data_IF_666495480491
#
_entry.id   IF_666495480491
#
_cell.length_a   1.000
_cell.length_b   1.000
_cell.length_c   1.000
_cell.angle_alpha   90.00
_cell.angle_beta   90.00
_cell.angle_gamma   90.00
#
_symmetry.space_group_name_H-M   'P 1'
#
loop_
_entity.id
_entity.type
_entity.pdbx_description
1 polymer ?
#
# COMPACT_ATOMS: atom_id res chain seq x y z
N UNK A 1 -10.24 21.23 11.22
CA UNK A 1 -9.93 20.13 10.09
C UNK A 1 -10.67 18.98 10.05
N UNK A 2 -10.05 18.34 11.07
CA UNK A 2 -10.10 16.79 11.46
C UNK A 2 -11.65 17.11 12.10
N UNK A 3 -11.82 17.22 13.21
CA UNK A 3 -13.01 17.88 13.61
C UNK A 3 -14.14 18.09 12.80
N UNK A 4 -14.31 19.23 11.68
CA UNK A 4 -15.24 19.53 11.40
C UNK A 4 -15.33 18.53 10.13
N UNK A 5 -14.51 17.66 9.23
CA UNK A 5 -14.50 16.65 8.91
C UNK A 5 -15.13 15.23 9.07
N UNK A 6 -15.19 15.01 10.58
CA UNK A 6 -15.91 13.81 11.44
C UNK A 6 -17.05 14.63 11.72
N UNK A 7 -17.39 15.68 11.86
CA UNK A 7 -19.12 16.43 11.84
C UNK A 7 -19.73 15.98 10.84
N UNK A 8 -19.01 16.17 9.29
CA UNK A 8 -20.04 16.22 8.15
C UNK A 8 -20.20 14.28 7.91
N UNK A 9 -18.92 13.77 8.15
CA UNK A 9 -19.13 12.44 8.55
C UNK A 9 -20.70 11.64 8.56
N UNK A 10 -20.48 11.91 10.25
CA UNK A 10 -21.79 11.90 10.88
C UNK A 10 -23.11 12.01 10.88
N UNK A 11 -22.79 13.19 10.19
CA UNK A 11 -24.19 14.29 9.65
C UNK A 11 -24.95 13.40 8.12
N UNK A 12 -23.47 12.73 7.89
CA UNK A 12 -24.23 11.50 6.23
C UNK A 12 -24.50 10.58 7.06
N UNK A 13 -23.68 9.85 7.61
CA UNK A 13 -23.82 8.51 8.60
C UNK A 13 -24.93 7.78 9.32
N UNK A 14 -25.11 9.12 9.98
CA UNK A 14 -26.08 8.50 11.03
C UNK A 14 -27.73 8.22 10.45
N UNK A 15 -28.54 8.97 9.74
CA UNK A 15 -29.80 8.91 8.63
C UNK A 15 -29.65 7.28 7.96
N UNK A 16 -28.19 7.26 7.99
CA UNK A 16 -28.07 5.80 7.17
C UNK A 16 -27.66 4.61 7.99
N UNK A 17 -27.94 5.00 9.14
CA UNK A 17 -27.50 3.87 9.90
C UNK A 17 -26.26 3.32 10.14
N UNK A 18 -25.23 3.84 9.72
CA UNK A 18 -23.82 3.74 9.63
C UNK A 18 -23.03 4.30 10.73
N UNK A 19 -22.06 3.78 11.27
CA UNK A 19 -21.17 4.12 12.09
C UNK A 19 -19.40 3.72 11.57
N UNK A 20 -18.59 4.56 11.91
CA UNK A 20 -16.99 4.61 12.01
C UNK A 20 -16.71 4.54 13.28
N UNK A 21 -15.45 3.45 13.33
CA UNK A 21 -14.69 3.12 14.09
C UNK A 21 -13.35 3.33 13.10
N UNK A 22 -12.53 4.13 14.58
CA UNK A 22 -11.02 4.19 14.31
C UNK A 22 -10.28 2.87 14.73
N UNK A 23 -9.98 1.84 14.25
CA UNK A 23 -9.47 1.03 13.86
C UNK A 23 -8.29 0.42 12.98
N UNK A 24 -7.37 -0.46 13.36
CA UNK A 24 -6.30 -0.82 12.49
C UNK A 24 -6.38 -1.79 11.82
N UNK A 25 -7.56 -2.78 12.21
CA UNK A 25 -7.51 -3.93 11.38
C UNK A 25 -9.10 -4.52 11.59
N UNK A 26 -10.05 -5.25 11.56
CA UNK A 26 -10.96 -5.87 11.36
C UNK A 26 -11.26 -6.57 12.66
N UNK A 27 -11.71 -6.71 13.65
CA UNK A 27 -11.35 -7.30 15.13
C UNK A 27 -11.96 -8.32 15.45
N UNK A 28 -13.73 -8.76 14.61
CA UNK A 28 -14.15 -9.94 14.30
C UNK A 28 -14.58 -10.72 13.82
N UNK A 29 -14.49 -10.15 11.99
CA UNK A 29 -14.54 -10.87 10.86
C UNK A 29 -13.29 -11.46 10.88
N UNK A 30 -13.57 -12.50 10.22
CA UNK A 30 -12.92 -14.11 9.60
C UNK A 30 -12.21 -13.14 8.13
N UNK A 31 -11.03 -13.56 7.74
CA UNK A 31 -10.84 -13.15 6.39
C UNK A 31 -12.04 -14.04 5.48
N UNK A 32 -12.93 -14.59 5.39
CA UNK A 32 -13.65 -15.99 4.93
C UNK A 32 -14.95 -14.72 5.09
N UNK A 33 -15.18 -14.17 5.62
CA UNK A 33 -16.48 -13.34 6.36
C UNK A 33 -15.82 -12.03 5.53
N UNK A 34 -15.18 -11.35 5.05
CA UNK A 34 -14.91 -10.03 4.46
C UNK A 34 -15.05 -10.20 3.29
N UNK A 35 -15.88 -9.22 2.76
CA UNK A 35 -16.30 -9.40 0.77
C UNK A 35 -15.26 -8.59 0.69
N UNK A 36 -14.48 -8.95 -0.73
CA UNK A 36 -14.17 -8.57 -1.82
C UNK A 36 -14.59 -7.60 -2.76
N UNK A 37 -14.03 -6.20 -2.51
CA UNK A 37 -14.19 -5.13 -3.38
C UNK A 37 -14.43 -5.94 -5.41
N UNK A 38 -15.16 -5.57 -5.52
CA UNK A 38 -15.59 -6.08 -7.14
C UNK A 38 -14.49 -5.38 -8.61
N UNK A 39 -13.56 -5.46 -7.76
CA UNK A 39 -12.44 -4.38 -8.33
C UNK A 39 -11.60 -5.61 -9.48
N UNK A 40 -11.26 -5.23 -10.92
CA UNK A 40 -10.06 -5.92 -11.52
C UNK A 40 -8.88 -5.95 -10.80
N UNK A 41 -8.43 -5.38 -10.64
CA UNK A 41 -7.35 -5.01 -9.78
C UNK A 41 -6.73 -5.91 -8.90
N UNK A 42 -7.75 -6.26 -8.06
CA UNK A 42 -7.88 -6.88 -6.57
C UNK A 42 -7.21 -8.56 -7.08
N UNK A 43 -8.02 -9.06 -8.01
CA UNK A 43 -7.85 -10.17 -8.08
C UNK A 43 -6.32 -10.33 -8.45
N UNK A 44 -6.08 -9.93 -9.33
CA UNK A 44 -4.32 -9.60 -9.53
C UNK A 44 -3.65 -9.77 -8.49
N UNK A 45 -4.14 -8.67 -7.83
CA UNK A 45 -2.88 -8.70 -6.85
C UNK A 45 -3.51 -9.65 -5.19
N UNK A 46 -3.92 -10.18 -5.34
CA UNK A 46 -4.91 -11.30 -4.54
C UNK A 46 -3.82 -12.46 -5.04
N UNK A 47 -3.85 -12.98 -6.07
CA UNK A 47 -3.44 -14.29 -6.83
C UNK A 47 -1.52 -14.23 -6.43
N UNK A 48 -0.93 -12.66 -6.52
CA UNK A 48 0.32 -12.71 -6.64
C UNK A 48 0.68 -12.33 -4.80
N UNK A 49 -0.41 -12.06 -4.13
CA UNK A 49 0.65 -11.44 -2.92
C UNK A 49 0.45 -12.42 -2.14
N UNK A 50 -0.54 -13.90 -2.88
CA UNK A 50 -0.43 -15.07 -2.18
C UNK A 50 0.89 -15.99 -2.58
N UNK A 51 1.65 -15.37 -3.51
CA UNK A 51 2.79 -16.04 -3.70
C UNK A 51 4.40 -15.49 -3.26
N UNK A 52 3.86 -14.42 -2.81
CA UNK A 52 4.83 -13.30 -2.14
C UNK A 52 5.21 -13.21 -0.43
N UNK A 53 4.06 -13.28 -0.18
CA UNK A 53 3.73 -13.14 1.22
C UNK A 53 2.83 -14.12 1.78
N UNK A 54 2.31 -13.54 3.12
CA UNK A 54 1.16 -14.84 4.07
C UNK A 54 0.19 -13.99 4.48
N UNK A 55 0.21 -12.59 4.40
CA UNK A 55 -0.65 -11.67 5.04
C UNK A 55 -1.35 -10.68 3.91
N UNK A 56 -1.04 -10.95 2.73
CA UNK A 56 -1.18 -10.02 1.51
C UNK A 56 -2.93 -10.09 1.56
N UNK A 57 -3.75 -10.76 2.11
CA UNK A 57 -5.13 -10.67 1.80
C UNK A 57 -5.26 -9.88 2.98
N UNK A 58 -4.67 -10.30 4.15
CA UNK A 58 -5.18 -9.57 5.78
C UNK A 58 -5.13 -8.16 5.11
N UNK A 59 -3.95 -7.44 4.62
CA UNK A 59 -3.82 -6.08 4.41
C UNK A 59 -5.16 -5.39 3.46
N UNK A 60 -5.29 -6.43 2.20
CA UNK A 60 -6.34 -5.86 1.24
C UNK A 60 -7.60 -5.56 2.12
N UNK A 61 -7.98 -6.68 2.62
CA UNK A 61 -9.45 -6.75 3.01
C UNK A 61 -9.51 -6.61 4.45
N UNK A 62 -8.55 -6.13 5.85
CA UNK A 62 -9.37 -6.22 7.03
C UNK A 62 -8.17 -4.92 7.42
N UNK A 63 -7.47 -4.36 7.22
CA UNK A 63 -6.86 -2.96 7.40
C UNK A 63 -7.20 -2.10 7.01
N UNK A 64 -7.13 -1.20 8.20
CA UNK A 64 -7.56 0.49 8.51
C UNK A 64 -6.83 1.16 8.62
N UNK A 65 -6.52 2.71 8.08
CA UNK A 65 -5.23 3.38 8.69
C UNK A 65 -5.53 4.60 8.52
N UNK A 66 -4.90 5.55 9.45
CA UNK A 66 -4.36 6.75 9.08
C UNK A 66 -3.77 7.45 8.14
N UNK A 67 -3.55 7.85 7.12
CA UNK A 67 -2.79 8.55 6.16
C UNK A 67 -2.56 9.93 6.31
N UNK A 68 -1.32 10.28 6.42
CA UNK A 68 -0.96 11.52 6.11
C UNK A 68 -0.20 12.28 4.47
N UNK A 69 -0.23 12.42 3.77
CA UNK A 69 0.10 12.98 2.52
C UNK A 69 1.09 14.07 2.98
N UNK A 70 2.42 13.72 2.73
CA UNK A 70 3.33 15.02 2.95
C UNK A 70 3.79 15.91 1.74
N UNK A 71 3.45 17.14 1.08
CA UNK A 71 4.21 17.75 -0.02
C UNK A 71 5.09 18.04 0.23
N UNK A 72 6.26 18.22 -0.66
CA UNK A 72 7.39 18.71 -0.85
C UNK A 72 7.82 19.53 -1.65
N UNK A 73 8.80 20.46 -1.73
CA UNK A 73 9.24 21.72 -2.49
C UNK A 73 10.16 21.52 -3.03
N UNK A 74 11.08 20.60 -2.91
CA UNK A 74 12.89 20.29 -3.71
C UNK A 74 12.82 18.85 -3.64
N UNK A 75 13.92 18.32 -4.20
CA UNK A 75 14.43 17.16 -3.87
C UNK A 75 15.20 16.97 -2.39
N UNK A 76 16.06 17.89 -1.70
CA UNK A 76 16.58 17.87 -0.67
C UNK A 76 15.65 17.84 0.25
N UNK A 77 14.10 18.57 0.05
CA UNK A 77 12.97 18.58 1.26
C UNK A 77 12.20 17.01 1.16
N UNK A 78 12.34 16.61 -0.05
CA UNK A 78 11.61 15.14 -0.10
C UNK A 78 12.94 14.14 0.28
N UNK A 79 13.98 14.00 0.02
CA UNK A 79 14.70 13.86 1.23
C UNK A 79 14.94 13.62 3.01
N UNK A 80 14.75 14.88 3.25
CA UNK A 80 14.62 15.39 4.94
C UNK A 80 12.97 15.09 5.12
N UNK A 81 12.20 14.78 4.59
CA UNK A 81 10.80 14.43 4.76
C UNK A 81 10.90 12.76 4.42
N UNK A 82 11.53 12.23 3.86
CA UNK A 82 10.92 11.02 3.57
C UNK A 82 12.14 9.73 4.88
N UNK A 83 13.52 10.62 5.11
CA UNK A 83 14.23 10.28 6.24
C UNK A 83 13.63 10.31 7.51
N UNK A 84 12.74 11.43 7.94
CA UNK A 84 12.44 11.93 8.68
C UNK A 84 10.89 10.96 9.33
N UNK A 85 10.07 10.77 7.77
CA UNK A 85 9.08 9.83 8.60
C UNK A 85 9.34 8.59 8.88
N UNK A 86 10.19 7.60 8.08
CA UNK A 86 10.72 6.34 7.94
C UNK A 86 11.29 6.49 9.42
N UNK A 87 12.54 7.27 10.05
CA UNK A 87 12.96 6.80 11.00
C UNK A 87 11.60 7.21 12.24
N UNK A 88 10.24 8.28 12.17
CA UNK A 88 9.34 8.04 13.27
C UNK A 88 8.72 6.76 12.95
N UNK A 89 8.77 6.54 12.27
CA UNK A 89 7.57 5.03 12.06
C UNK A 89 7.28 3.88 13.06
N UNK A 90 8.43 3.44 13.91
CA UNK A 90 8.30 2.93 14.99
C UNK A 90 7.87 3.62 16.18
N UNK A 91 7.70 4.78 16.00
CA UNK A 91 7.48 5.77 16.96
C UNK A 91 5.70 6.01 16.70
N UNK A 92 5.25 6.53 15.58
CA UNK A 92 3.53 6.29 15.13
C UNK A 92 3.13 4.88 14.64
N UNK A 93 3.67 3.94 14.59
CA UNK A 93 3.33 2.63 15.14
C UNK A 93 3.11 2.77 16.36
N UNK A 94 3.44 2.91 17.42
CA UNK A 94 3.10 2.87 18.98
C UNK A 94 1.98 3.82 19.25
N UNK A 95 2.27 4.93 18.93
CA UNK A 95 1.31 6.30 19.18
C UNK A 95 -0.35 5.36 18.26
N UNK A 96 -0.55 4.76 17.36
CA UNK A 96 -1.82 4.31 16.47
C UNK A 96 -1.90 3.27 16.38
N UNK A 97 -1.45 2.46 17.82
CA UNK A 97 -1.66 0.62 18.02
C UNK A 97 -2.82 1.07 17.97
N UNK A 98 -3.68 0.14 17.60
CA UNK A 98 -5.24 0.24 17.60
C UNK A 98 -5.95 -0.96 16.83
N UNK A 99 -5.31 -1.97 17.27
CA UNK A 99 -5.26 -3.94 16.53
C UNK A 99 -5.32 -4.86 17.26
N UNK A 100 -5.57 -4.80 18.49
CA UNK A 100 -5.57 -5.80 19.88
C UNK A 100 -5.98 -7.13 19.18
N UNK A 101 -7.37 -7.76 18.56
CA UNK A 101 -7.76 -8.13 18.56
C UNK A 101 -7.83 -8.86 17.13
N UNK A 102 -7.93 -9.76 16.77
CA UNK A 102 -8.47 -10.87 15.49
C UNK A 102 -9.44 -12.12 15.77
N UNK A 103 -10.76 -11.87 15.20
CA UNK A 103 -11.68 -12.99 15.03
C UNK A 103 -12.06 -13.04 16.28
N UNK A 104 -12.54 -12.02 17.10
CA UNK A 104 -12.95 -12.02 18.58
C UNK A 104 -12.14 -12.18 19.62
N UNK A 105 -10.99 -12.42 19.39
CA UNK A 105 -9.85 -12.57 20.03
C UNK A 105 -8.90 -11.86 20.13
N UNK A 106 -8.15 -11.58 21.72
CA UNK A 106 -6.93 -11.53 21.76
C UNK A 106 -5.48 -12.00 20.81
N UNK A 107 -4.75 -10.93 19.96
CA UNK A 107 -4.16 -11.68 18.64
C UNK A 107 -2.23 -11.47 19.10
N UNK A 108 -2.65 -10.90 20.54
CA UNK A 108 -0.65 -10.91 20.88
C UNK A 108 -0.32 -9.50 20.12
N UNK A 109 -0.58 -8.71 19.76
CA UNK A 109 -0.32 -7.34 19.34
C UNK A 109 -1.00 -6.26 19.59
N UNK A 110 -0.07 -4.99 19.99
CA UNK A 110 -0.99 -3.63 19.89
C UNK A 110 -1.31 -3.25 18.53
N UNK A 111 -0.54 -3.57 17.82
CA UNK A 111 -0.79 -3.18 16.53
C UNK A 111 -0.76 -4.42 15.13
N UNK A 112 -1.50 -5.28 15.15
CA UNK A 112 -1.63 -6.35 14.25
C UNK A 112 -1.56 -6.30 13.00
N UNK A 113 -1.87 -4.83 12.61
CA UNK A 113 -1.95 -4.47 11.07
C UNK A 113 -0.43 -4.11 11.14
N UNK A 114 0.57 -3.75 11.46
CA UNK A 114 1.75 -3.36 11.63
C UNK A 114 2.51 -5.10 11.27
N UNK A 115 1.88 -6.11 11.88
CA UNK A 115 2.17 -7.44 11.76
C UNK A 115 1.87 -7.73 10.66
N UNK A 116 0.82 -7.55 9.89
CA UNK A 116 0.80 -7.34 8.18
C UNK A 116 1.17 -7.30 7.86
N UNK A 117 1.68 -6.03 7.64
CA UNK A 117 2.77 -5.08 6.77
C UNK A 117 4.13 -6.31 6.28
N UNK A 118 4.12 -6.86 7.88
CA UNK A 118 5.53 -7.59 8.13
C UNK A 118 5.69 -8.67 6.86
N UNK A 119 4.69 -9.22 6.28
CA UNK A 119 4.50 -10.53 5.34
C UNK A 119 3.55 -9.93 4.40
N UNK A 120 3.61 -9.20 3.50
CA UNK A 120 2.18 -8.72 2.58
C UNK A 120 3.53 -8.72 1.18
N UNK A 121 4.11 -7.92 1.31
CA UNK A 121 4.80 -8.47 -0.34
C UNK A 121 6.57 -7.12 -0.37
N UNK A 122 7.43 -8.30 0.26
CA UNK A 122 8.96 -7.56 0.33
C UNK A 122 9.39 -6.71 -0.63
N UNK A 123 8.96 -6.51 -1.59
CA UNK A 123 9.83 -6.33 -2.64
C UNK A 123 8.81 -4.49 -2.75
N UNK A 124 8.12 -4.27 -2.33
CA UNK A 124 7.23 -3.01 -2.03
C UNK A 124 6.65 -2.58 -0.88
N UNK A 125 6.75 -3.55 0.27
CA UNK A 125 6.33 -3.07 1.35
C UNK A 125 7.68 -2.90 2.39
N UNK A 126 7.68 -2.42 3.26
CA UNK A 126 8.55 -1.95 4.89
C UNK A 126 9.72 -1.06 4.71
N UNK A 127 10.40 -0.99 5.53
CA UNK A 127 11.49 -0.07 5.48
C UNK A 127 12.93 -0.19 4.05
N UNK A 128 13.16 0.71 3.76
CA UNK A 128 14.09 1.13 2.93
C UNK A 128 15.34 1.64 3.63
N UNK A 129 16.55 0.51 3.42
CA UNK A 129 17.57 1.05 4.30
C UNK A 129 18.35 2.12 3.52
N UNK A 130 18.14 1.91 1.85
CA UNK A 130 19.01 2.96 1.36
C UNK A 130 18.58 4.46 1.19
N UNK A 131 17.34 4.95 1.54
CA UNK A 131 16.59 6.55 1.77
C UNK A 131 17.79 7.13 2.72
N UNK A 132 18.65 5.93 4.10
CA UNK A 132 19.35 6.73 4.52
C UNK A 132 20.85 6.84 4.64
N UNK A 133 21.18 6.48 3.23
CA UNK A 133 22.09 6.33 2.51
C UNK A 133 22.88 7.66 1.81
N UNK A 134 23.97 7.76 1.79
CA UNK A 134 24.48 9.49 0.63
C UNK A 134 24.01 9.01 -0.63
N UNK A 135 23.43 10.24 -1.24
CA UNK A 135 23.45 10.38 -2.67
C UNK A 135 22.03 9.77 -2.50
N UNK A 136 21.29 9.37 -1.60
CA UNK A 136 19.70 9.48 -1.73
C UNK A 136 18.98 10.67 -2.23
N UNK A 137 18.22 10.27 -3.53
CA UNK A 137 17.56 11.31 -3.89
C UNK A 137 16.23 10.85 -4.93
N UNK A 138 15.39 11.75 -6.17
CA UNK A 138 14.67 11.45 -7.06
C UNK A 138 15.32 10.07 -7.62
N UNK A 139 16.40 10.01 -8.02
CA UNK A 139 16.86 9.00 -9.65
C UNK A 139 16.88 7.63 -8.48
N UNK A 140 17.86 7.50 -6.83
CA UNK A 140 17.25 6.49 -6.49
C UNK A 140 16.33 5.76 -6.23
N UNK A 141 15.31 6.69 -5.98
CA UNK A 141 13.90 5.66 -5.62
C UNK A 141 12.74 5.04 -7.32
N UNK A 142 13.60 6.15 -7.88
CA UNK A 142 13.19 6.19 -9.51
C UNK A 142 13.43 4.37 -9.68
N UNK A 143 15.14 4.15 -9.33
CA UNK A 143 15.33 2.78 -10.08
C UNK A 143 14.78 1.90 -8.91
N UNK A 144 14.74 2.80 -7.76
CA UNK A 144 14.36 1.04 -6.67
C UNK A 144 13.11 0.43 -7.53
N UNK A 145 12.12 1.81 -7.94
CA UNK A 145 10.69 1.64 -8.32
C UNK A 145 10.45 0.97 -9.30
N UNK A 146 11.73 0.78 -10.65
CA UNK A 146 11.75 0.39 -11.96
C UNK A 146 11.86 -1.14 -11.22
N UNK A 147 12.69 -1.20 -10.38
CA UNK A 147 13.10 -2.65 -10.14
C UNK A 147 12.05 -3.50 -8.90
N UNK A 148 10.98 -3.27 -8.51
CA UNK A 148 9.92 -3.67 -8.21
C UNK A 148 9.44 -4.37 -9.17
N UNK A 149 8.88 -5.81 -9.15
CA UNK A 149 7.62 -6.47 -9.68
C UNK A 149 6.48 -5.66 -10.30
N UNK A 150 6.10 -5.65 -11.39
CA UNK A 150 4.58 -5.27 -11.70
C UNK A 150 3.61 -5.64 -11.01
N UNK A 151 2.35 -5.55 -11.16
CA UNK A 151 0.98 -6.26 -10.75
C UNK A 151 0.23 -6.39 -11.68
N UNK A 152 0.03 -5.23 -12.59
CA UNK A 152 -0.98 -5.18 -13.49
C UNK A 152 -0.13 -3.83 -14.47
N UNK A 153 -0.69 -3.78 -15.54
CA UNK A 153 -1.06 -2.52 -16.85
C UNK A 153 -2.26 -2.37 -17.23
N UNK A 154 -2.73 -0.95 -17.15
CA UNK A 154 -4.11 -1.14 -17.78
C UNK A 154 -3.87 -0.70 -19.14
N UNK A 155 -5.13 -1.48 -19.94
CA UNK A 155 -5.13 -1.19 -21.81
C UNK A 155 -6.80 -1.29 -21.88
N UNK A 156 -7.35 -0.24 -22.41
CA UNK A 156 -8.58 -0.11 -22.67
C UNK A 156 -9.70 -0.16 -21.94
N UNK A 157 -8.93 0.72 -20.54
CA UNK A 157 -9.81 0.09 -19.02
C UNK A 157 -9.85 -0.94 -18.77
N UNK A 158 -9.34 -2.22 -19.00
CA UNK A 158 -9.18 -3.21 -18.48
C UNK A 158 -7.44 -3.57 -17.66
N UNK A 159 -7.13 -4.25 -16.73
CA UNK A 159 -6.45 -4.55 -16.23
C UNK A 159 -6.02 -5.54 -16.73
N UNK A 160 -4.60 -5.73 -17.31
CA UNK A 160 -3.75 -6.99 -17.50
C UNK A 160 -2.84 -7.19 -16.44
N UNK A 161 -3.20 -8.63 -16.50
CA UNK A 161 -2.06 -9.48 -15.16
C UNK A 161 -0.69 -9.23 -16.09
N UNK A 162 0.42 -8.25 -14.67
CA UNK A 162 1.69 -8.26 -15.11
C UNK A 162 2.63 -8.53 -14.34
N UNK A 163 1.86 -9.34 -13.29
CA UNK A 163 2.23 -10.17 -12.09
C UNK A 163 3.55 -10.79 -11.93
N UNK A 164 4.34 -10.02 -11.35
CA UNK A 164 5.98 -10.56 -11.46
C UNK A 164 6.72 -10.18 -12.61
N UNK A 165 6.11 -9.45 -13.72
CA UNK A 165 7.60 -9.10 -14.47
C UNK A 165 7.80 -7.68 -14.56
N UNK A 166 9.28 -7.60 -15.05
CA UNK A 166 9.89 -6.07 -14.76
C UNK A 166 9.67 -5.21 -15.72
N UNK A 167 9.37 -3.65 -14.69
CA UNK A 167 8.96 -3.10 -15.46
C UNK A 167 10.07 -2.03 -16.70
N UNK A 168 11.70 -2.46 -16.37
CA UNK A 168 12.70 -2.12 -17.01
C UNK A 168 12.40 -2.89 -18.27
N UNK A 169 11.76 -4.43 -18.40
CA UNK A 169 11.77 -4.83 -19.98
C UNK A 169 10.33 -4.27 -20.24
N UNK A 170 9.23 -3.76 -20.02
CA UNK A 170 8.48 -3.36 -20.62
C UNK A 170 8.97 -1.79 -20.98
N UNK A 171 9.37 -1.00 -20.39
CA UNK A 171 10.54 0.12 -21.10
C UNK A 171 11.40 -0.06 -22.26
N UNK A 172 11.59 -1.24 -22.70
CA UNK A 172 12.36 -2.00 -23.73
C UNK A 172 11.64 -2.92 -24.81
N UNK A 173 10.17 -2.55 -24.51
CA UNK A 173 9.17 -3.34 -25.37
C UNK A 173 9.28 -4.51 -25.35
N UNK A 174 10.00 -5.44 -24.40
CA UNK A 174 9.66 -6.65 -23.98
C UNK A 174 9.00 -7.48 -23.37
N UNK A 175 8.31 -6.51 -22.78
CA UNK A 175 6.82 -6.94 -21.86
C UNK A 175 6.49 -8.34 -22.83
N UNK A 176 6.09 -9.61 -22.40
CA UNK A 176 5.43 -11.02 -22.88
C UNK A 176 3.68 -10.69 -23.17
N UNK A 177 3.47 -10.31 -22.49
CA UNK A 177 1.65 -9.66 -22.22
C UNK A 177 1.44 -8.51 -23.33
N UNK A 178 2.54 -7.81 -24.13
CA UNK A 178 2.37 -6.50 -24.86
C UNK A 178 3.74 -6.60 -25.44
N UNK A 179 3.81 -7.55 -26.07
CA UNK A 179 5.47 -7.36 -27.23
C UNK A 179 5.45 -5.95 -28.21
N UNK A 180 6.30 -5.43 -27.78
CA UNK A 180 6.68 -3.88 -28.83
C UNK A 180 6.39 -2.54 -28.25
N UNK A 181 5.01 -2.81 -27.42
CA UNK A 181 5.21 -2.18 -26.26
C UNK A 181 5.69 -1.45 -25.64
N UNK A 182 5.70 -0.05 -25.28
CA UNK A 182 7.06 1.05 -24.20
C UNK A 182 5.40 1.33 -23.03
N UNK A 183 5.88 1.86 -21.69
CA UNK A 183 5.08 2.33 -21.05
C UNK A 183 4.46 3.94 -21.48
N UNK A 184 3.82 4.35 -20.95
CA UNK A 184 3.72 5.71 -20.90
C UNK A 184 4.10 6.34 -19.49
N UNK A 185 3.85 7.27 -19.29
CA UNK A 185 4.22 8.22 -17.77
C UNK A 185 2.48 7.65 -16.87
N UNK A 186 1.73 7.01 -17.67
CA UNK A 186 0.30 6.85 -16.68
C UNK A 186 0.48 5.85 -16.26
N UNK A 187 1.48 4.38 -16.84
CA UNK A 187 1.70 3.30 -16.58
C UNK A 187 3.01 3.23 -15.69
N UNK A 188 3.46 4.17 -15.72
CA UNK A 188 4.59 4.46 -14.54
C UNK A 188 3.61 5.32 -13.14
N UNK A 189 2.94 5.87 -13.33
CA UNK A 189 2.15 6.48 -12.01
C UNK A 189 1.14 5.38 -11.88
N UNK A 190 0.55 4.28 -12.33
CA UNK A 190 -0.37 3.23 -11.84
C UNK A 190 1.04 2.22 -11.08
N UNK A 191 2.06 2.12 -11.45
CA UNK A 191 2.97 0.87 -10.66
C UNK A 191 3.60 1.67 -9.50
N UNK A 192 3.98 2.99 -9.34
CA UNK A 192 4.26 3.50 -8.20
C UNK A 192 2.98 3.90 -7.34
N UNK A 193 1.88 3.45 -7.59
CA UNK A 193 0.65 3.60 -6.88
C UNK A 193 0.52 2.01 -5.87
N UNK A 194 1.30 1.40 -5.98
CA UNK A 194 1.60 -0.17 -6.11
C UNK A 194 2.52 -0.31 -4.72
N UNK A 195 3.31 0.56 -4.63
CA UNK A 195 4.96 0.65 -3.77
C UNK A 195 4.39 1.39 -2.36
N UNK A 196 4.63 0.49 -1.11
CA UNK A 196 4.04 1.00 -0.32
C UNK A 196 5.46 0.73 1.31
N UNK A 197 6.30 1.78 0.98
CA UNK A 197 7.35 2.31 1.61
C UNK A 197 7.20 2.34 3.49
N UNK A 198 6.82 1.64 4.10
CA UNK A 198 6.29 1.24 5.31
C UNK A 198 7.36 0.95 6.90
#
# INVERSE_FOLDING_TARGET
EVGSHLREVREIADPLGVAFMGLGASPVWSLAETPVMPKGRYRIMMEYMDKVGRLGRQMMFRTCTVQANLDFASEADMVKKFRVSLALQPLGTALFANSPFMEGRPNGFLSYRSQIWTDTDPDRTGMLPFVFEDGFGFERYVDYALDVPMYFVRRGGKYLDASGLSFRDFMHGKLSILPGEKPAMDDFADHLSTIFPE
#
